data_IF_439141688718
#
_entry.id   IF_439141688718
#
_cell.length_a   1.000
_cell.length_b   1.000
_cell.length_c   1.000
_cell.angle_alpha   90.00
_cell.angle_beta   90.00
_cell.angle_gamma   90.00
#
_symmetry.space_group_name_H-M   'P 1'
#
loop_
_entity.id
_entity.type
_entity.pdbx_description
1 polymer ?
#
# COMPACT_ATOMS: atom_id res chain seq x y z
N UNK A 1 -12.97 -4.35 -8.52
CA UNK A 1 -11.63 -5.45 -9.12
C UNK A 1 -10.68 -5.12 -7.51
N UNK A 2 -10.44 -4.32 -6.44
CA UNK A 2 -9.60 -4.10 -4.86
C UNK A 2 -10.57 -4.72 -4.25
N UNK A 3 -11.91 -4.58 -4.05
CA UNK A 3 -12.93 -5.05 -2.86
C UNK A 3 -12.59 -6.75 -3.13
N UNK A 4 -12.93 -6.82 -4.44
CA UNK A 4 -12.71 -8.02 -4.30
C UNK A 4 -11.31 -8.81 -4.29
N UNK A 5 -10.30 -8.43 -4.30
CA UNK A 5 -9.11 -8.60 -3.84
C UNK A 5 -8.82 -8.81 -2.46
N UNK A 6 -9.75 -8.16 -1.42
CA UNK A 6 -9.60 -7.83 -0.12
C UNK A 6 -10.85 -9.11 0.56
N UNK A 7 -11.49 -9.57 -0.20
CA UNK A 7 -12.73 -10.66 0.27
C UNK A 7 -11.52 -11.79 -0.32
N UNK A 8 -10.82 -11.87 -1.39
CA UNK A 8 -9.83 -13.16 -1.46
C UNK A 8 -8.96 -13.21 -0.49
N UNK A 9 -8.56 -12.42 -0.12
CA UNK A 9 -7.70 -12.18 0.92
C UNK A 9 -7.76 -12.79 2.48
N UNK A 10 -9.57 -12.34 2.88
CA UNK A 10 -10.17 -13.20 4.15
C UNK A 10 -10.58 -14.66 3.45
N UNK A 11 -10.54 -15.15 2.33
CA UNK A 11 -10.73 -16.16 2.05
C UNK A 11 -9.87 -16.86 2.29
N UNK A 12 -8.79 -16.43 1.76
CA UNK A 12 -7.28 -17.57 1.82
C UNK A 12 -6.98 -17.45 3.13
N UNK A 13 -6.91 -16.67 4.01
CA UNK A 13 -6.58 -16.60 5.76
C UNK A 13 -7.27 -17.83 5.99
N UNK A 14 -8.42 -17.74 5.59
CA UNK A 14 -9.60 -18.97 6.32
C UNK A 14 -8.86 -20.30 5.66
N UNK A 15 -8.48 -20.46 4.52
CA UNK A 15 -7.72 -22.22 4.35
C UNK A 15 -6.74 -22.32 4.73
N UNK A 16 -6.00 -21.17 4.94
CA UNK A 16 -4.31 -21.60 5.54
C UNK A 16 -4.10 -21.08 7.12
N UNK A 17 -4.45 -22.16 8.21
CA UNK A 17 -4.89 -21.66 9.62
C UNK A 17 -3.41 -21.72 10.00
N UNK A 18 -2.00 -22.64 9.49
CA UNK A 18 -1.03 -22.53 10.14
C UNK A 18 -0.34 -21.20 9.91
N UNK A 19 -0.62 -20.19 8.58
CA UNK A 19 0.04 -19.16 8.43
C UNK A 19 -0.82 -17.82 8.98
N UNK A 20 -2.25 -18.30 9.58
CA UNK A 20 -2.51 -17.78 10.38
C UNK A 20 -2.30 -17.61 11.78
N UNK A 21 -1.56 -18.97 12.19
CA UNK A 21 -1.14 -18.69 13.87
C UNK A 21 0.21 -18.02 13.61
N UNK A 22 1.12 -18.26 12.59
CA UNK A 22 2.60 -17.08 12.60
C UNK A 22 2.50 -15.59 12.43
N UNK A 23 1.56 -15.29 11.89
CA UNK A 23 0.78 -14.38 11.80
C UNK A 23 0.17 -13.33 13.05
N UNK A 24 -1.11 -14.48 14.02
CA UNK A 24 -0.91 -13.53 14.85
C UNK A 24 0.27 -13.59 15.84
N UNK A 25 1.84 -14.43 16.06
CA UNK A 25 2.25 -13.97 16.95
C UNK A 25 3.66 -13.16 16.39
N UNK A 26 3.17 -12.64 15.13
CA UNK A 26 3.84 -11.66 14.57
C UNK A 26 3.12 -10.07 14.99
N UNK A 27 1.94 -10.65 15.33
CA UNK A 27 1.01 -9.17 15.63
C UNK A 27 1.29 -9.16 17.11
N UNK A 28 0.86 -10.26 17.37
CA UNK A 28 1.39 -10.78 19.50
C UNK A 28 2.19 -9.52 19.63
N UNK A 29 3.63 -10.07 19.02
CA UNK A 29 4.97 -9.52 19.32
C UNK A 29 4.80 -8.16 18.88
N UNK A 30 4.12 -7.61 17.77
CA UNK A 30 4.21 -6.32 17.80
C UNK A 30 2.97 -5.52 18.83
N UNK A 31 1.73 -5.84 19.17
CA UNK A 31 1.06 -5.62 20.47
C UNK A 31 1.82 -5.50 21.16
N UNK A 32 2.45 -6.21 21.78
CA UNK A 32 3.55 -6.60 22.96
C UNK A 32 4.78 -5.25 22.92
N UNK A 33 4.96 -5.30 21.71
CA UNK A 33 5.51 -3.84 21.49
C UNK A 33 5.30 -2.32 21.20
N UNK A 34 4.04 -2.36 21.14
CA UNK A 34 3.13 -1.10 21.41
C UNK A 34 3.17 -0.80 22.65
N UNK A 35 3.22 -2.04 23.86
CA UNK A 35 2.68 -1.75 24.82
C UNK A 35 4.17 -1.86 25.95
N UNK A 36 5.53 -1.70 25.32
CA UNK A 36 6.50 -1.57 25.91
C UNK A 36 7.30 -0.84 24.86
N UNK A 37 7.68 0.77 25.80
CA UNK A 37 8.66 2.17 25.35
C UNK A 37 8.95 1.78 23.95
N UNK A 38 7.95 2.07 22.96
CA UNK A 38 7.96 2.25 21.65
C UNK A 38 9.13 3.22 21.44
N UNK A 39 10.10 2.88 20.34
CA UNK A 39 10.77 3.89 19.43
C UNK A 39 10.10 4.30 18.48
N UNK A 40 9.38 5.37 18.85
CA UNK A 40 8.47 5.63 17.46
C UNK A 40 8.81 5.82 16.15
N UNK A 41 10.05 6.19 16.55
CA UNK A 41 11.16 6.89 15.13
C UNK A 41 11.15 5.04 13.92
N UNK A 42 11.36 4.42 15.21
CA UNK A 42 11.99 3.17 14.11
C UNK A 42 10.24 2.57 13.23
N UNK A 43 8.96 2.83 14.01
CA UNK A 43 7.88 1.82 13.21
C UNK A 43 7.63 2.77 12.46
N UNK A 44 7.60 4.49 12.61
CA UNK A 44 7.52 5.21 11.53
C UNK A 44 8.52 5.41 9.77
N UNK A 45 9.32 5.07 10.40
CA UNK A 45 10.87 4.84 9.25
C UNK A 45 10.26 3.32 8.48
N UNK A 46 9.95 2.30 9.32
CA UNK A 46 9.31 0.65 8.91
C UNK A 46 8.00 1.27 7.96
N UNK A 47 7.02 1.63 8.45
CA UNK A 47 6.06 2.32 7.77
C UNK A 47 6.38 3.07 6.53
N UNK A 48 7.03 4.48 6.60
CA UNK A 48 7.78 4.97 5.60
C UNK A 48 8.29 4.20 3.95
N UNK A 49 9.08 3.38 4.74
CA UNK A 49 9.80 2.53 3.49
C UNK A 49 8.89 1.60 2.96
N UNK A 50 8.30 0.81 3.89
CA UNK A 50 7.21 0.08 3.24
C UNK A 50 6.03 0.77 1.98
N UNK A 51 5.86 1.90 2.44
CA UNK A 51 4.42 2.57 1.45
C UNK A 51 5.55 3.22 0.53
N UNK A 52 6.60 3.37 0.19
CA UNK A 52 8.07 3.75 -0.78
C UNK A 52 8.34 2.89 -1.36
N UNK A 53 8.39 1.88 -0.98
CA UNK A 53 8.56 0.26 -1.86
C UNK A 53 7.16 0.46 -3.00
N UNK A 54 6.32 0.58 -1.85
CA UNK A 54 5.03 0.30 -2.56
C UNK A 54 4.46 1.02 -3.64
N UNK A 55 4.75 2.09 -3.40
CA UNK A 55 4.12 3.61 -4.72
C UNK A 55 5.49 3.55 -5.81
N UNK A 56 6.27 3.37 -5.14
CA UNK A 56 7.79 3.40 -6.03
C UNK A 56 7.62 2.26 -7.36
N UNK A 57 7.06 1.07 -6.78
CA UNK A 57 6.87 0.02 -7.73
C UNK A 57 5.71 -0.01 -8.77
N UNK A 58 4.63 0.68 -8.44
CA UNK A 58 3.70 1.38 -9.23
C UNK A 58 4.36 2.01 -10.33
N UNK A 59 4.85 3.34 -9.93
CA UNK A 59 5.69 3.84 -10.97
C UNK A 59 6.84 3.38 -11.29
N UNK A 60 7.73 2.59 -11.24
CA UNK A 60 8.94 1.75 -12.13
C UNK A 60 8.33 0.94 -13.13
N UNK A 61 7.48 0.17 -12.74
CA UNK A 61 7.00 -0.65 -13.28
C UNK A 61 5.89 -0.26 -14.86
N UNK A 62 5.75 1.16 -14.67
CA UNK A 62 5.31 1.65 -15.75
C UNK A 62 5.98 2.29 -16.61
N UNK A 63 7.18 2.65 -15.91
CA UNK A 63 8.25 3.23 -16.77
C UNK A 63 8.79 2.15 -17.87
N UNK A 64 8.60 1.72 -17.64
CA UNK A 64 9.27 0.30 -18.50
C UNK A 64 7.80 0.26 -18.93
N UNK A 65 7.26 0.08 -20.02
CA UNK A 65 5.73 -0.48 -20.93
C UNK A 65 5.28 -1.85 -20.74
N UNK A 66 6.32 -2.39 -21.14
CA UNK A 66 6.36 -4.45 -21.18
C UNK A 66 5.43 -4.50 -19.01
N UNK A 67 6.00 -3.82 -18.42
CA UNK A 67 6.58 -4.01 -16.79
C UNK A 67 4.63 -3.52 -16.47
N UNK A 68 3.99 -2.87 -17.29
CA UNK A 68 2.95 -1.76 -16.49
C UNK A 68 1.83 -2.99 -16.06
N UNK A 69 1.65 -4.28 -16.60
CA UNK A 69 0.58 -4.98 -15.55
C UNK A 69 0.93 -5.28 -14.09
N UNK A 70 2.34 -5.37 -13.97
CA UNK A 70 2.67 -5.62 -12.83
C UNK A 70 2.20 -4.61 -11.42
N UNK A 71 2.10 -3.55 -12.11
CA UNK A 71 1.18 -2.27 -11.22
C UNK A 71 -0.20 -2.40 -10.55
N UNK A 72 -0.93 -2.99 -11.83
CA UNK A 72 -2.37 -3.92 -10.95
C UNK A 72 -1.78 -4.56 -10.11
N UNK A 73 -1.12 -5.94 -10.50
CA UNK A 73 -0.89 -7.16 -9.43
C UNK A 73 -0.61 -6.32 -7.86
N UNK A 74 0.45 -5.07 -8.21
CA UNK A 74 0.75 -4.87 -6.68
C UNK A 74 -0.78 -4.35 -5.89
N UNK A 75 -1.31 -3.80 -6.90
CA UNK A 75 -2.26 -2.87 -6.33
C UNK A 75 -3.69 -4.15 -5.88
N UNK A 76 -3.61 -5.22 -6.30
CA UNK A 76 -4.51 -6.69 -6.04
C UNK A 76 -3.94 -7.46 -4.51
N UNK A 77 -2.07 -7.19 -4.70
CA UNK A 77 -1.64 -7.80 -3.82
C UNK A 77 -1.83 -7.44 -2.45
N UNK A 78 -1.64 -5.77 -2.54
CA UNK A 78 -2.08 -4.84 -1.16
C UNK A 78 -3.30 -5.05 -1.05
N UNK A 79 -4.66 -5.19 -1.74
CA UNK A 79 -6.39 -5.98 -1.22
C UNK A 79 -5.89 -6.92 -0.77
N UNK A 80 -5.20 -8.15 -1.11
CA UNK A 80 -5.22 -9.23 -0.46
C UNK A 80 -4.26 -9.08 0.91
N UNK A 81 -4.11 -8.54 0.86
CA UNK A 81 -2.82 -8.23 2.00
C UNK A 81 -3.76 -7.79 3.24
N UNK A 82 -4.37 -6.79 3.21
CA UNK A 82 -5.35 -6.22 3.88
C UNK A 82 -6.45 -7.02 4.19
N UNK A 83 -7.11 -7.89 3.14
CA UNK A 83 -8.31 -8.67 3.77
C UNK A 83 -7.85 -9.84 4.79
N UNK A 84 -6.68 -10.05 4.54
CA UNK A 84 -5.84 -11.08 5.57
C UNK A 84 -5.64 -10.50 6.72
N UNK A 85 -5.04 -9.74 6.66
CA UNK A 85 -5.12 -9.08 7.97
C UNK A 85 -6.02 -8.69 8.72
N UNK A 86 -7.03 -8.01 8.21
CA UNK A 86 -9.08 -7.76 8.70
C UNK A 86 -8.90 -9.09 9.43
N UNK A 87 -9.10 -10.55 8.63
CA UNK A 87 -9.42 -11.66 9.23
C UNK A 87 -8.64 -12.14 10.27
N UNK A 88 -7.69 -12.04 10.06
CA UNK A 88 -6.50 -12.32 11.39
C UNK A 88 -6.84 -11.51 13.13
N UNK A 89 -7.00 -10.28 12.25
CA UNK A 89 -7.64 -9.58 13.80
C UNK A 89 -8.87 -10.05 14.20
N UNK A 90 -9.88 -10.25 13.28
CA UNK A 90 -10.51 -10.80 13.88
C UNK A 90 -11.03 -12.50 14.36
N UNK A 91 -10.49 -13.17 13.89
CA UNK A 91 -10.58 -14.62 14.15
C UNK A 91 -8.94 -14.49 15.44
N UNK A 92 -8.26 -14.24 15.46
CA UNK A 92 -6.91 -14.51 16.50
C UNK A 92 -6.69 -13.62 17.62
N UNK A 93 -7.59 -12.00 17.71
CA UNK A 93 -7.94 -11.63 18.12
C UNK A 93 -9.21 -11.06 19.16
N UNK A 94 -9.80 -11.38 18.49
CA UNK A 94 -11.49 -10.67 19.01
C UNK A 94 -11.82 -10.02 19.09
N UNK A 95 -11.03 -9.06 18.36
CA UNK A 95 -11.10 -7.55 18.36
C UNK A 95 -11.79 -6.89 17.99
N UNK A 96 -13.02 -6.07 19.00
CA UNK A 96 -14.06 -4.89 18.34
C UNK A 96 -13.56 -4.42 16.77
N UNK A 97 -14.59 -4.59 16.40
CA UNK A 97 -14.68 -4.08 14.68
C UNK A 97 -13.92 -2.24 14.79
N UNK A 98 -14.15 -1.99 15.81
CA UNK A 98 -13.58 0.00 16.13
C UNK A 98 -12.20 -0.20 15.97
N UNK A 99 -11.73 -1.20 16.55
CA UNK A 99 -9.92 -1.34 16.95
C UNK A 99 -9.70 -1.93 15.67
N UNK A 100 -9.98 -2.94 14.79
CA UNK A 100 -9.59 -3.19 13.86
C UNK A 100 -9.24 -2.45 12.79
N UNK A 101 -10.61 -1.63 12.31
CA UNK A 101 -10.85 -0.33 11.91
C UNK A 101 -9.92 0.81 11.65
N UNK A 102 -9.71 1.05 12.68
CA UNK A 102 -8.47 2.06 13.53
C UNK A 102 -7.67 1.32 12.94
N UNK A 103 -6.51 0.56 13.22
CA UNK A 103 -5.65 -0.61 13.16
C UNK A 103 -4.95 -0.70 11.34
N UNK A 104 -6.19 -0.83 10.60
CA UNK A 104 -6.00 -1.40 9.08
C UNK A 104 -6.37 -0.27 8.29
N UNK A 105 -7.66 0.40 8.88
CA UNK A 105 -7.72 1.82 7.51
C UNK A 105 -6.97 2.73 7.87
N UNK A 106 -6.56 3.62 9.11
CA UNK A 106 -5.24 4.62 9.43
C UNK A 106 -4.11 4.07 8.53
N UNK A 107 -3.71 2.84 8.87
CA UNK A 107 -2.73 2.79 7.87
C UNK A 107 -2.48 2.84 6.21
N UNK A 108 -3.95 2.81 5.84
CA UNK A 108 -3.67 2.87 4.27
C UNK A 108 -5.23 3.93 3.85
N UNK A 109 -5.59 4.77 4.76
CA UNK A 109 -6.81 5.64 4.34
C UNK A 109 -6.25 6.41 3.05
N UNK A 110 -4.68 7.14 2.74
CA UNK A 110 -4.02 7.68 2.36
C UNK A 110 -3.75 7.14 0.98
N UNK A 111 -2.53 5.97 1.45
CA UNK A 111 -2.16 4.90 0.19
C UNK A 111 -2.68 4.41 -0.62
N UNK A 112 -4.15 3.93 -0.13
CA UNK A 112 -4.69 3.38 -0.95
C UNK A 112 -5.40 4.24 -2.20
N UNK A 113 -6.15 5.34 -1.83
CA UNK A 113 -6.43 6.30 -2.85
C UNK A 113 -4.79 7.12 -3.80
N UNK A 114 -4.39 6.97 -2.67
CA UNK A 114 -3.35 7.94 -3.95
C UNK A 114 -2.43 6.63 -4.94
N UNK A 115 -2.67 5.60 -4.18
CA UNK A 115 -2.10 4.42 -5.44
C UNK A 115 -2.80 4.34 -6.22
N UNK A 116 -4.43 4.29 -6.30
CA UNK A 116 -5.19 4.92 -7.45
C UNK A 116 -5.20 5.76 -8.43
N UNK A 117 -4.94 7.09 -7.99
CA UNK A 117 -4.56 8.59 -8.12
C UNK A 117 -3.05 8.10 -9.44
N UNK A 118 -2.32 7.50 -9.05
CA UNK A 118 -0.98 7.38 -9.32
C UNK A 118 -1.09 5.99 -10.79
N UNK A 119 -2.11 4.97 -10.14
CA UNK A 119 -2.41 4.06 -11.21
C UNK A 119 -2.77 5.09 -12.24
N UNK A 120 -3.85 5.82 -12.08
CA UNK A 120 -4.51 6.41 -13.22
C UNK A 120 -3.64 7.57 -14.20
N UNK A 121 -2.65 7.97 -13.39
CA UNK A 121 -1.89 8.77 -14.18
C UNK A 121 -0.92 7.84 -14.77
N UNK A 122 -0.73 6.66 -14.07
CA UNK A 122 0.34 5.54 -15.30
C UNK A 122 -0.41 5.33 -16.20
N UNK A 123 -1.64 4.52 -16.15
CA UNK A 123 -2.55 4.66 -16.86
C UNK A 123 -2.86 5.43 -18.41
N UNK A 124 -2.90 6.89 -18.15
CA UNK A 124 -2.53 8.06 -18.76
C UNK A 124 -1.18 7.57 -19.71
N UNK A 125 -0.25 7.64 -18.98
CA UNK A 125 1.48 7.82 -19.51
C UNK A 125 1.11 6.29 -20.56
N UNK A 126 0.83 5.09 -20.16
CA UNK A 126 0.91 4.35 -20.98
C UNK A 126 0.32 4.08 -22.26
N UNK A 127 -1.05 4.69 -22.53
CA UNK A 127 -1.12 4.95 -23.45
C UNK A 127 -0.99 6.13 -24.29
N UNK A 128 -0.41 6.79 -24.05
CA UNK A 128 0.24 8.15 -24.75
C UNK A 128 1.60 7.40 -25.14
N UNK A 129 2.06 6.64 -24.54
CA UNK A 129 3.63 6.37 -24.62
C UNK A 129 3.23 5.05 -25.53
N UNK A 130 2.20 4.27 -25.77
CA UNK A 130 2.00 3.76 -27.00
C UNK A 130 2.22 3.89 -27.97
N UNK A 131 1.14 4.85 -28.21
CA UNK A 131 1.04 5.46 -29.81
C UNK A 131 2.49 6.00 -30.41
N UNK A 132 3.05 7.12 -29.32
CA UNK A 132 4.16 7.85 -29.80
C UNK A 132 5.33 6.39 -30.10
N UNK A 133 5.67 5.34 -29.25
CA UNK A 133 5.95 4.16 -29.83
C UNK A 133 5.82 3.78 -30.86
N UNK A 134 4.40 3.21 -31.20
CA UNK A 134 4.38 2.88 -32.74
C UNK A 134 4.82 4.57 -34.05
N UNK A 135 4.50 5.57 -33.51
CA UNK A 135 4.81 6.49 -34.34
C UNK A 135 6.64 7.10 -34.48
N UNK A 136 7.15 5.83 -33.76
CA UNK A 136 9.01 6.29 -33.71
C UNK A 136 9.62 7.69 -33.20
N UNK A 137 8.45 8.23 -32.82
CA UNK A 137 8.87 9.74 -32.38
C UNK A 137 9.78 9.35 -31.05
N UNK A 138 11.33 9.52 -31.15
CA UNK A 138 12.12 9.13 -29.86
C UNK A 138 12.03 11.08 -29.34
N UNK A 139 11.78 11.82 -29.90
CA UNK A 139 11.59 12.86 -29.10
C UNK A 139 10.65 13.22 -27.92
N UNK A 140 9.69 12.72 -28.56
CA UNK A 140 8.22 12.91 -27.97
C UNK A 140 8.04 12.19 -26.74
N UNK A 141 8.72 11.02 -27.14
CA UNK A 141 9.16 9.55 -25.66
C UNK A 141 9.58 10.22 -25.19
N UNK A 142 10.84 10.52 -25.24
CA UNK A 142 11.52 11.50 -24.28
C UNK A 142 11.32 12.63 -23.01
N UNK A 143 10.50 13.66 -23.83
CA UNK A 143 9.63 14.87 -23.47
C UNK A 143 8.45 13.83 -22.06
N UNK A 144 7.43 13.29 -23.10
CA UNK A 144 6.23 12.57 -22.18
C UNK A 144 6.78 11.71 -21.01
N UNK A 145 7.98 10.89 -21.05
CA UNK A 145 8.98 9.92 -19.75
C UNK A 145 9.32 10.83 -19.16
N UNK A 146 10.22 11.67 -19.24
CA UNK A 146 10.30 13.12 -18.06
C UNK A 146 9.05 13.88 -17.56
N UNK A 147 8.16 14.08 -18.42
CA UNK A 147 6.94 14.57 -17.46
C UNK A 147 6.17 13.77 -16.53
N UNK A 148 5.98 12.73 -17.02
CA UNK A 148 5.22 11.43 -16.11
C UNK A 148 6.21 11.10 -15.08
N UNK A 149 7.62 11.29 -14.61
CA UNK A 149 8.33 11.14 -13.75
C UNK A 149 8.16 11.84 -12.89
N UNK A 150 8.59 12.81 -13.71
CA UNK A 150 8.56 14.24 -12.41
C UNK A 150 6.91 14.83 -11.85
N UNK A 151 6.14 14.41 -12.54
CA UNK A 151 5.04 14.15 -11.85
C UNK A 151 4.72 13.07 -10.78
N UNK A 152 4.59 11.93 -11.51
CA UNK A 152 4.76 11.00 -10.46
C UNK A 152 5.87 10.75 -9.11
N UNK A 153 6.78 11.40 -9.05
CA UNK A 153 7.93 11.66 -7.64
C UNK A 153 6.67 12.52 -6.76
N UNK A 154 6.34 13.60 -7.69
CA UNK A 154 6.02 14.81 -6.76
C UNK A 154 4.59 14.18 -6.20
N UNK A 155 3.73 13.71 -7.09
CA UNK A 155 2.37 12.70 -6.45
C UNK A 155 3.11 11.73 -5.31
N UNK A 156 4.10 10.96 -5.24
CA UNK A 156 4.64 9.46 -4.81
C UNK A 156 4.70 10.52 -3.40
N UNK A 157 5.24 11.46 -3.39
CA UNK A 157 6.26 12.77 -2.25
C UNK A 157 4.56 13.22 -1.42
N UNK A 158 3.69 13.69 -2.53
CA UNK A 158 2.35 14.29 -1.40
C UNK A 158 1.95 13.09 -0.54
N UNK A 159 1.48 11.80 -1.35
CA UNK A 159 1.38 10.61 -0.88
C UNK A 159 1.71 10.10 0.78
N UNK A 160 3.64 10.04 0.58
CA UNK A 160 3.88 9.68 1.75
C UNK A 160 4.30 10.62 2.75
N UNK A 161 3.88 11.53 2.57
CA UNK A 161 4.42 12.94 3.40
C UNK A 161 2.73 12.76 4.37
N UNK A 162 1.80 12.91 3.50
CA UNK A 162 0.31 12.60 4.76
C UNK A 162 0.11 11.34 4.57
N UNK A 163 0.58 10.40 3.97
CA UNK A 163 0.74 9.19 5.02
C UNK A 163 1.40 8.81 6.26
N UNK A 164 2.40 10.06 5.75
CA UNK A 164 3.64 9.56 7.50
C UNK A 164 2.75 10.55 8.74
N UNK A 165 2.04 11.20 7.74
CA UNK A 165 1.29 12.05 9.41
C UNK A 165 0.26 11.88 9.76
N UNK A 166 -0.24 10.46 8.89
CA UNK A 166 -1.69 9.87 9.61
C UNK A 166 -1.46 8.83 10.56
N UNK A 167 0.26 8.18 9.90
CA UNK A 167 0.39 7.15 10.68
C UNK A 167 0.65 7.45 12.27
N UNK A 168 1.43 9.19 12.04
CA UNK A 168 1.80 9.14 13.10
C UNK A 168 0.38 9.27 14.12
N UNK A 169 -0.26 10.21 13.85
CA UNK A 169 -1.39 10.39 14.35
C UNK A 169 -2.28 8.81 14.70
N UNK A 170 -1.92 7.70 13.82
CA UNK A 170 -2.66 6.48 14.45
C UNK A 170 -1.94 6.02 15.47
N UNK A 171 -0.77 6.25 15.27
CA UNK A 171 0.18 5.56 16.48
C UNK A 171 -0.14 6.25 17.72
N UNK A 172 -0.18 7.38 18.25
CA UNK A 172 -0.94 8.29 19.32
C UNK A 172 -1.87 7.86 19.55
N UNK A 173 -3.36 7.68 19.20
CA UNK A 173 -4.53 7.02 19.21
C UNK A 173 -4.89 5.53 19.38
N UNK A 174 -3.59 4.63 18.97
CA UNK A 174 -3.50 3.28 19.64
C UNK A 174 -3.15 3.19 20.76
N UNK A 175 -1.90 3.83 21.09
CA UNK A 175 -1.91 4.26 22.53
C UNK A 175 -3.10 4.66 23.60
N UNK A 176 -3.89 4.81 23.40
CA UNK A 176 -5.03 5.58 23.99
C UNK A 176 -5.93 4.35 24.01
N UNK A 177 -6.07 3.69 22.82
CA UNK A 177 -7.07 2.52 22.74
C UNK A 177 -6.57 0.74 23.43
N UNK A 178 -5.55 0.78 23.62
CA UNK A 178 -4.82 -0.60 23.64
C UNK A 178 -4.59 -0.23 25.74
#
# INVERSE_FOLDING_TARGET
MFTISITVGVYLNKLYPQAQQSMAENINSTVDFYNTNINLSNVLLSNFKSDLIFTSSIYLSTVFLVTFPIAFIALILKGISIGYTINTFILAFQLDASKIVSLTLFKNIILIPGSFILLLFSLNYFMEALEIYKSNNKEKMKFITKKYTLSSIMLIAAIIIVQALVNAISIGAMQILL
#
